data_IF_108995972489
#
_entry.id   IF_108995972489
#
_cell.length_a   1.000
_cell.length_b   1.000
_cell.length_c   1.000
_cell.angle_alpha   90.00
_cell.angle_beta   90.00
_cell.angle_gamma   90.00
#
_symmetry.space_group_name_H-M   'P 1'
#
loop_
_entity.id
_entity.type
_entity.pdbx_description
1 polymer ?
#
# COMPACT_ATOMS: atom_id res chain seq x y z
N UNK A 1 35.45 4.77 -69.39
CA UNK A 1 35.14 4.19 -67.80
C UNK A 1 33.76 4.74 -67.40
N UNK A 2 33.32 3.60 -67.13
CA UNK A 2 32.04 3.66 -66.84
C UNK A 2 31.88 3.14 -65.12
N UNK A 3 31.50 4.30 -64.91
CA UNK A 3 31.49 3.59 -63.18
C UNK A 3 29.45 2.80 -62.98
N UNK A 4 29.17 2.17 -62.68
CA UNK A 4 27.87 1.65 -62.17
C UNK A 4 27.51 2.06 -60.76
N UNK A 5 26.57 2.54 -60.43
CA UNK A 5 26.48 2.64 -59.01
C UNK A 5 25.50 1.53 -58.83
N UNK A 6 25.56 0.76 -57.98
CA UNK A 6 24.45 -0.62 -57.12
C UNK A 6 23.83 0.08 -56.20
N UNK A 7 22.05 0.33 -56.52
CA UNK A 7 21.50 0.57 -55.84
C UNK A 7 20.79 -0.35 -54.79
N UNK A 8 21.01 -0.54 -53.72
CA UNK A 8 20.41 -1.75 -52.32
C UNK A 8 19.28 -0.75 -52.00
N UNK A 9 18.52 -1.88 -52.22
CA UNK A 9 16.94 -1.54 -51.55
C UNK A 9 16.40 -2.16 -50.97
N UNK A 10 16.52 -1.56 -49.52
CA UNK A 10 15.93 -2.33 -48.66
C UNK A 10 14.38 -2.08 -48.52
N UNK A 11 13.87 -3.49 -47.90
CA UNK A 11 12.42 -3.85 -47.58
C UNK A 11 12.60 -3.92 -46.12
N UNK A 12 11.93 -2.78 -45.82
CA UNK A 12 10.92 -2.40 -44.95
C UNK A 12 10.06 -2.93 -44.40
N UNK A 13 10.05 -4.04 -43.90
CA UNK A 13 9.10 -5.60 -42.74
C UNK A 13 8.63 -4.61 -41.57
N UNK A 14 7.74 -3.97 -41.33
CA UNK A 14 7.32 -3.62 -40.24
C UNK A 14 6.28 -4.65 -39.12
N UNK A 15 6.77 -5.09 -38.52
CA UNK A 15 5.94 -5.84 -37.52
C UNK A 15 5.65 -5.09 -36.15
N UNK A 16 4.30 -5.55 -36.90
CA UNK A 16 3.32 -5.25 -35.82
C UNK A 16 3.57 -5.98 -34.53
N UNK A 17 4.07 -5.51 -33.30
CA UNK A 17 4.28 -5.73 -32.16
C UNK A 17 2.65 -5.97 -31.53
N UNK A 18 2.45 -7.26 -31.35
CA UNK A 18 1.12 -7.08 -30.59
C UNK A 18 1.45 -6.73 -28.76
N UNK A 19 0.97 -6.56 -28.25
CA UNK A 19 0.72 -6.11 -26.91
C UNK A 19 0.08 -7.80 -25.93
N UNK A 20 1.18 -8.72 -26.17
CA UNK A 20 1.47 -9.85 -24.99
C UNK A 20 0.59 -8.98 -23.54
N UNK A 21 -0.58 -9.08 -22.94
CA UNK A 21 -0.28 -8.62 -21.75
C UNK A 21 0.38 -9.52 -20.50
N UNK A 22 1.53 -8.88 -20.49
CA UNK A 22 2.90 -9.58 -19.52
C UNK A 22 2.26 -9.74 -18.49
N UNK A 23 2.62 -11.24 -18.10
CA UNK A 23 2.28 -11.16 -16.24
C UNK A 23 3.96 -10.79 -16.22
N UNK A 24 3.93 -9.52 -15.81
CA UNK A 24 5.31 -9.59 -15.20
C UNK A 24 5.51 -9.73 -13.91
N UNK A 25 6.62 -11.10 -14.18
CA UNK A 25 7.53 -11.96 -13.38
C UNK A 25 8.31 -11.19 -12.40
N UNK A 26 8.22 -9.68 -12.42
CA UNK A 26 9.33 -8.86 -11.95
C UNK A 26 8.22 -7.51 -10.56
N UNK A 27 9.34 -7.31 -9.87
CA UNK A 27 8.23 -6.86 -8.47
C UNK A 27 7.83 -5.28 -9.00
N UNK A 28 7.04 -4.83 -8.99
CA UNK A 28 6.89 -3.34 -9.47
C UNK A 28 8.02 -2.49 -8.87
N UNK A 29 8.22 -2.48 -7.58
CA UNK A 29 9.30 -1.76 -6.78
C UNK A 29 9.96 -2.64 -6.38
N UNK A 30 11.12 -2.58 -6.24
CA UNK A 30 12.19 -3.07 -5.19
C UNK A 30 12.23 -3.07 -3.81
N UNK A 31 11.57 -2.70 -3.18
CA UNK A 31 11.25 -1.80 -1.75
C UNK A 31 12.13 -2.48 -0.85
N UNK A 32 13.02 -3.63 -1.20
CA UNK A 32 14.38 -3.65 -0.29
C UNK A 32 15.66 -2.55 -0.67
N UNK A 33 15.30 -2.18 -1.84
CA UNK A 33 16.33 -0.81 -2.16
C UNK A 33 15.86 0.33 -1.92
N UNK A 34 14.71 0.68 -1.69
CA UNK A 34 13.99 1.66 -1.64
C UNK A 34 13.79 2.35 -0.71
N UNK A 35 13.57 1.12 0.79
CA UNK A 35 13.38 1.69 2.04
C UNK A 35 14.72 1.63 3.20
N UNK A 36 14.62 2.55 4.02
CA UNK A 36 15.84 2.41 4.84
C UNK A 36 16.07 0.95 5.63
N UNK A 37 17.15 0.14 5.81
CA UNK A 37 17.17 -0.49 6.99
C UNK A 37 16.52 -0.45 7.85
N UNK A 38 15.86 -1.68 8.62
CA UNK A 38 15.24 -1.60 10.14
C UNK A 38 16.52 -1.41 10.91
N UNK A 39 15.94 -0.54 11.98
CA UNK A 39 16.60 -0.17 13.14
C UNK A 39 17.63 -1.25 13.78
N UNK A 40 18.79 -1.75 13.50
CA UNK A 40 19.49 -2.75 14.39
C UNK A 40 19.45 -3.29 15.74
N UNK A 41 19.58 -4.42 16.10
CA UNK A 41 18.55 -4.95 17.02
C UNK A 41 19.38 -4.49 18.55
N UNK A 42 20.59 -4.31 18.46
CA UNK A 42 20.86 -3.68 19.63
C UNK A 42 21.26 -1.71 19.77
N UNK A 43 20.89 -1.39 18.75
CA UNK A 43 20.93 0.18 18.52
C UNK A 43 19.71 0.55 19.25
N UNK A 44 19.75 2.05 19.97
CA UNK A 44 19.32 3.11 20.73
C UNK A 44 17.80 3.20 19.76
N UNK A 45 17.43 2.82 19.02
CA UNK A 45 16.24 3.26 18.01
C UNK A 45 15.73 1.75 17.89
N UNK A 46 16.18 0.76 18.25
CA UNK A 46 15.48 -0.41 18.72
C UNK A 46 14.55 -0.61 19.40
N UNK A 47 15.90 0.14 20.37
CA UNK A 47 15.14 0.01 21.91
C UNK A 47 13.92 0.43 21.98
N UNK A 48 13.92 2.30 21.49
CA UNK A 48 12.85 2.86 21.63
C UNK A 48 11.64 2.68 20.66
N UNK A 49 11.98 1.81 19.66
CA UNK A 49 10.65 1.44 19.09
C UNK A 49 9.91 -0.03 19.77
N UNK A 50 10.78 -0.58 20.71
CA UNK A 50 10.05 -1.86 21.51
C UNK A 50 9.76 -0.60 22.61
N UNK A 51 10.22 0.28 23.52
CA UNK A 51 9.29 0.74 24.72
C UNK A 51 8.30 1.72 24.05
N UNK A 52 8.16 2.09 22.88
CA UNK A 52 6.77 2.94 22.24
C UNK A 52 5.76 1.48 22.14
N UNK A 53 6.10 0.20 21.82
CA UNK A 53 5.21 -1.00 21.68
C UNK A 53 4.18 -0.77 23.26
N UNK A 54 5.47 -1.55 24.14
CA UNK A 54 5.06 -1.16 25.58
C UNK A 54 4.46 -0.31 26.24
N UNK A 55 4.53 0.78 25.62
CA UNK A 55 3.79 2.01 26.25
C UNK A 55 2.50 2.37 25.87
N UNK A 56 2.17 1.98 24.69
CA UNK A 56 1.35 1.55 23.56
C UNK A 56 0.42 0.54 24.34
N UNK A 57 0.66 -0.87 24.70
CA UNK A 57 0.03 -1.57 25.57
C UNK A 57 -0.28 -1.48 26.81
N UNK A 58 0.01 -0.32 27.24
CA UNK A 58 -0.40 -0.14 28.96
C UNK A 58 -1.26 1.23 28.43
N UNK A 59 -1.38 1.62 27.66
CA UNK A 59 -2.51 2.80 27.46
C UNK A 59 -3.69 2.06 27.12
N UNK A 60 -3.69 1.67 25.80
CA UNK A 60 -4.18 1.20 25.02
C UNK A 60 -5.96 0.52 25.55
N UNK A 61 -7.01 1.58 25.32
CA UNK A 61 -8.11 1.29 26.08
C UNK A 61 -9.34 -0.12 24.80
N UNK A 62 -9.89 0.09 25.75
CA UNK A 62 -10.76 -1.64 25.23
C UNK A 62 -11.13 -1.01 23.67
N UNK A 63 -12.15 0.33 23.58
CA UNK A 63 -12.32 0.68 22.02
C UNK A 63 -11.35 0.86 21.28
N UNK A 64 -9.78 1.51 21.72
CA UNK A 64 -8.89 1.96 20.48
C UNK A 64 -8.25 0.30 20.27
N UNK A 65 -8.50 -0.69 21.23
CA UNK A 65 -8.10 -2.37 20.88
C UNK A 65 -9.47 -2.92 19.92
N UNK A 66 -10.23 -2.38 20.04
CA UNK A 66 -12.13 -2.77 19.02
C UNK A 66 -11.18 -2.01 17.58
N UNK A 67 -11.12 -0.61 17.48
CA UNK A 67 -10.69 -0.18 16.26
C UNK A 67 -9.42 -0.47 15.85
N UNK A 68 -8.57 -1.09 16.35
CA UNK A 68 -7.27 -1.67 15.89
C UNK A 68 -7.57 -3.39 15.67
N UNK A 69 -8.50 -3.76 16.19
CA UNK A 69 -8.73 -5.47 15.72
C UNK A 69 -9.59 -5.17 14.27
N UNK A 70 -10.60 -3.79 13.72
CA UNK A 70 -11.23 -3.35 12.77
C UNK A 70 -10.18 -3.46 11.43
N UNK A 71 -9.13 -3.11 11.70
CA UNK A 71 -7.94 -2.24 10.85
C UNK A 71 -7.10 -3.62 10.69
N UNK A 72 -7.64 -4.95 11.19
CA UNK A 72 -6.49 -5.67 10.55
C UNK A 72 -7.62 -6.18 9.22
N UNK A 73 -8.40 -5.92 8.73
CA UNK A 73 -9.11 -5.88 7.33
C UNK A 73 -8.66 -5.39 6.66
N UNK A 74 -8.18 -5.52 5.44
CA UNK A 74 -7.37 -5.09 4.16
C UNK A 74 -8.60 -4.39 3.44
N UNK A 75 -9.23 -3.64 3.59
CA UNK A 75 -10.54 -3.43 2.64
C UNK A 75 -10.50 -1.82 2.61
N UNK A 76 -10.74 -1.22 1.25
CA UNK A 76 -10.84 0.31 1.25
C UNK A 76 -11.93 0.72 2.17
N UNK A 77 -12.89 0.09 2.57
CA UNK A 77 -14.14 0.17 3.44
C UNK A 77 -14.05 0.80 4.91
N UNK A 78 -12.58 0.38 5.37
CA UNK A 78 -12.03 0.93 6.36
C UNK A 78 -11.42 2.81 6.35
N UNK A 79 -11.76 3.15 5.08
CA UNK A 79 -11.66 4.23 4.52
C UNK A 79 -13.13 5.21 4.69
N UNK A 80 -14.60 4.26 5.25
CA UNK A 80 -15.38 5.43 5.05
C UNK A 80 -15.46 6.24 5.57
N UNK A 81 -15.30 6.18 6.76
CA UNK A 81 -15.23 7.30 7.70
C UNK A 81 -14.75 8.84 7.14
N UNK A 82 -13.98 8.70 6.34
CA UNK A 82 -12.74 9.66 5.62
C UNK A 82 -13.55 9.91 4.70
N UNK A 83 -14.42 9.24 4.15
CA UNK A 83 -15.08 10.03 3.02
C UNK A 83 -16.94 10.81 3.27
N UNK A 84 -17.04 10.23 4.39
CA UNK A 84 -18.23 10.38 4.76
C UNK A 84 -19.16 10.18 4.38
N UNK A 85 -19.16 8.32 3.86
CA UNK A 85 -20.01 7.33 3.52
C UNK A 85 -20.20 6.15 4.57
N UNK A 86 -21.61 5.78 4.03
CA UNK A 86 -21.93 5.05 4.58
C UNK A 86 -22.31 3.62 3.73
N UNK A 87 -21.71 4.24 2.54
CA UNK A 87 -22.25 3.09 1.29
C UNK A 87 -21.62 1.55 1.21
N UNK A 88 -22.39 0.48 1.55
CA UNK A 88 -22.13 -0.91 1.76
C UNK A 88 -20.69 -1.14 0.33
N UNK A 89 -20.22 -2.45 0.44
CA UNK A 89 -18.98 -2.59 -0.49
C UNK A 89 -20.30 -3.79 -1.48
N UNK A 90 -20.89 -3.55 -1.59
CA UNK A 90 -21.59 -3.92 -2.62
C UNK A 90 -22.37 -3.22 -3.55
N UNK A 91 -22.57 -1.79 -2.79
CA UNK A 91 -22.82 -0.96 -3.84
C UNK A 91 -21.92 0.07 -4.78
N UNK A 92 -20.37 -0.74 -4.84
CA UNK A 92 -19.29 -0.27 -5.23
C UNK A 92 -18.55 -1.30 -5.54
N UNK A 93 -18.86 -2.06 -6.81
CA UNK A 93 -18.36 -3.42 -7.47
C UNK A 93 -17.02 -3.28 -7.80
N UNK A 94 -17.02 -2.01 -8.74
CA UNK A 94 -15.75 -1.52 -9.58
C UNK A 94 -14.96 -1.03 -8.41
N UNK A 95 -15.29 -0.57 -7.57
CA UNK A 95 -14.14 0.21 -6.31
C UNK A 95 -13.58 -0.97 -5.20
N UNK A 96 -14.60 -2.04 -5.07
CA UNK A 96 -14.16 -3.37 -4.81
C UNK A 96 -13.19 -3.85 -5.23
N UNK A 97 -13.23 -4.55 -6.18
CA UNK A 97 -12.37 -4.85 -7.61
C UNK A 97 -11.08 -4.51 -7.40
N UNK A 98 -11.22 -3.21 -7.68
CA UNK A 98 -9.77 -2.61 -7.81
C UNK A 98 -9.07 -2.65 -6.92
N UNK A 99 -9.84 -2.28 -5.71
CA UNK A 99 -8.78 -2.38 -3.91
C UNK A 99 -8.53 -3.69 -3.83
N UNK A 100 -9.02 -4.58 -3.88
CA UNK A 100 -8.79 -5.85 -3.68
C UNK A 100 -7.72 -6.54 -4.70
N UNK A 101 -7.73 -5.75 -5.97
CA UNK A 101 -6.52 -5.99 -6.52
C UNK A 101 -5.25 -5.47 -6.42
N UNK A 102 -5.20 -4.45 -5.87
CA UNK A 102 -4.25 -3.18 -5.12
C UNK A 102 -3.38 -4.36 -4.01
N UNK A 103 -4.77 -4.47 -3.19
CA UNK A 103 -4.56 -5.36 -1.64
C UNK A 103 -3.63 -6.51 -2.22
N UNK A 104 -3.63 -7.25 -3.49
CA UNK A 104 -3.30 -8.37 -3.47
C UNK A 104 -1.45 -8.52 -3.85
N UNK A 105 -1.39 -6.97 -4.70
CA UNK A 105 -0.45 -6.85 -5.04
C UNK A 105 0.65 -6.32 -3.87
N UNK A 106 0.06 -4.97 -3.27
CA UNK A 106 0.86 -4.85 -2.11
C UNK A 106 1.20 -5.51 -1.34
N UNK A 107 0.74 -7.05 -0.75
CA UNK A 107 0.79 -8.46 -0.17
C UNK A 107 1.95 -8.70 -0.94
N UNK A 108 2.20 -9.00 -2.25
CA UNK A 108 3.24 -9.64 -2.88
C UNK A 108 4.45 -8.81 -2.45
N UNK A 109 4.66 -7.50 -3.27
CA UNK A 109 5.67 -6.25 -2.91
C UNK A 109 6.39 -6.60 -1.52
N UNK A 110 5.24 -6.53 -0.92
CA UNK A 110 6.21 -6.64 1.08
C UNK A 110 6.72 -8.15 1.51
N UNK A 111 5.94 -8.79 0.75
CA UNK A 111 6.67 -10.32 0.96
C UNK A 111 7.80 -10.40 0.56
N UNK A 112 8.44 -9.88 -0.51
CA UNK A 112 9.68 -10.20 -1.08
C UNK A 112 10.41 -9.13 0.53
N UNK A 113 10.13 -7.99 0.20
CA UNK A 113 10.73 -6.70 1.55
C UNK A 113 11.22 -7.51 2.63
N UNK A 114 10.22 -8.21 4.11
CA UNK A 114 10.35 -9.15 4.62
C UNK A 114 11.09 -10.29 4.19
N UNK A 115 11.35 -11.03 3.65
CA UNK A 115 11.88 -12.16 3.08
C UNK A 115 13.87 -11.76 2.96
N UNK A 116 13.40 -10.34 2.55
CA UNK A 116 14.96 -10.01 2.81
C UNK A 116 15.26 -9.38 3.98
N UNK A 117 14.69 -8.66 4.72
CA UNK A 117 15.60 -8.20 6.06
C UNK A 117 15.01 -9.13 7.36
N UNK A 118 14.12 -9.93 7.52
CA UNK A 118 14.01 -10.84 8.48
C UNK A 118 13.79 -10.24 9.70
N UNK A 119 13.42 -9.03 10.26
CA UNK A 119 13.04 -8.47 10.97
C UNK A 119 12.12 -9.71 11.40
N UNK A 120 12.00 -9.86 13.33
CA UNK A 120 11.72 -10.43 14.15
C UNK A 120 10.49 -9.28 14.82
N UNK A 121 9.15 -9.89 14.54
CA UNK A 121 8.28 -9.20 15.50
C UNK A 121 8.58 -8.86 16.69
N UNK A 122 7.35 -7.33 17.30
CA UNK A 122 7.87 -7.21 18.82
C UNK A 122 7.88 -8.37 19.58
N UNK A 123 6.67 -9.10 19.74
CA UNK A 123 6.26 -10.76 20.35
C UNK A 123 7.21 -11.55 20.17
N UNK A 124 8.24 -11.71 19.10
CA UNK A 124 9.22 -12.31 19.19
C UNK A 124 10.37 -11.69 19.66
N UNK A 125 10.44 -10.31 19.86
CA UNK A 125 11.70 -9.99 20.51
C UNK A 125 11.46 -9.45 22.06
N UNK A 126 10.40 -9.81 22.59
CA UNK A 126 10.18 -9.37 23.70
C UNK A 126 9.03 -10.40 24.57
N UNK A 127 9.04 -10.85 25.52
CA UNK A 127 7.89 -11.48 26.57
C UNK A 127 6.58 -10.44 26.69
N UNK A 128 7.19 -9.24 27.29
CA UNK A 128 5.86 -8.64 27.68
C UNK A 128 5.55 -8.11 26.38
N UNK A 129 5.40 -8.45 25.41
CA UNK A 129 4.83 -7.73 24.25
C UNK A 129 3.52 -8.56 24.27
N UNK A 130 2.45 -8.35 24.37
CA UNK A 130 1.15 -8.99 24.38
C UNK A 130 0.43 -8.69 22.74
N UNK A 131 0.84 -9.18 21.73
CA UNK A 131 0.32 -9.15 21.01
C UNK A 131 -1.64 -9.10 20.83
N UNK A 132 -2.40 -8.55 20.34
CA UNK A 132 -3.51 -8.72 19.91
C UNK A 132 -4.43 -9.64 18.48
N UNK A 133 -3.00 -9.90 17.96
CA UNK A 133 -3.36 -11.07 16.91
C UNK A 133 -2.95 -12.17 17.20
N UNK A 134 -2.71 -13.48 16.55
CA UNK A 134 -2.12 -14.39 16.66
C UNK A 134 -0.76 -14.23 15.62
N UNK A 135 0.57 -14.36 15.87
CA UNK A 135 1.30 -14.14 15.19
C UNK A 135 1.86 -15.66 14.70
N UNK A 136 2.41 -15.47 13.16
CA UNK A 136 2.32 -17.40 12.96
C UNK A 136 4.42 -17.34 12.70
N UNK A 137 5.36 -18.77 12.63
CA UNK A 137 6.26 -18.52 12.91
C UNK A 137 6.51 -17.75 11.27
N UNK A 138 7.95 -17.55 11.21
CA UNK A 138 8.00 -16.68 10.04
C UNK A 138 7.88 -15.42 9.18
N UNK A 139 6.55 -15.01 10.18
CA UNK A 139 5.46 -13.70 9.65
C UNK A 139 7.02 -12.28 9.84
N UNK A 140 7.83 -12.04 9.63
CA UNK A 140 8.36 -11.28 9.42
C UNK A 140 7.75 -9.91 9.85
N UNK A 141 8.65 -8.70 10.43
CA UNK A 141 7.90 -7.82 11.34
C UNK A 141 8.15 -6.36 9.50
N UNK A 142 8.86 -6.01 8.84
CA UNK A 142 9.78 -5.22 8.57
C UNK A 142 9.24 -5.74 6.89
N UNK A 143 8.86 -4.21 6.21
CA UNK A 143 7.96 -3.11 6.59
C UNK A 143 6.27 -3.77 7.35
N UNK A 144 5.73 -2.86 7.37
CA UNK A 144 4.28 -3.16 8.00
C UNK A 144 3.55 -3.72 6.78
N UNK A 145 3.16 -4.18 6.46
CA UNK A 145 2.14 -5.09 5.00
C UNK A 145 0.93 -3.66 5.32
N UNK A 146 0.19 -4.21 6.73
CA UNK A 146 -1.05 -3.38 6.93
C UNK A 146 -1.11 -1.93 6.50
N UNK A 147 0.78 -0.97 7.19
CA UNK A 147 0.36 0.79 6.86
C UNK A 147 0.83 0.27 5.33
N UNK A 148 1.32 -0.17 4.28
CA UNK A 148 1.34 -0.38 3.16
C UNK A 148 0.68 -0.37 2.72
N UNK A 149 -0.50 -1.45 2.45
CA UNK A 149 -1.56 -0.99 2.21
C UNK A 149 -2.77 0.15 2.52
N UNK A 150 -2.57 0.23 4.09
CA UNK A 150 -3.47 1.77 4.21
C UNK A 150 -2.54 2.89 3.65
N UNK A 151 -1.39 3.34 2.85
CA UNK A 151 -1.25 4.11 2.68
C UNK A 151 -1.07 4.17 1.28
N UNK A 152 -0.66 3.24 0.30
CA UNK A 152 -1.41 2.54 -1.02
C UNK A 152 -2.97 3.22 -1.33
N UNK A 153 -3.31 2.78 -0.49
CA UNK A 153 -4.99 3.20 -0.51
C UNK A 153 -5.11 4.83 -0.33
N UNK A 154 -4.50 5.13 0.41
CA UNK A 154 -5.02 7.02 0.58
C UNK A 154 -4.46 7.10 -0.30
N UNK A 155 -3.21 7.45 -1.15
CA UNK A 155 -3.45 8.00 -1.96
C UNK A 155 -3.84 7.35 -3.30
N UNK A 156 -4.24 6.56 -3.24
CA UNK A 156 -4.99 6.28 -4.80
C UNK A 156 -6.22 6.77 -4.07
N UNK A 157 -6.90 6.84 -3.26
CA UNK A 157 -8.16 7.54 -2.78
C UNK A 157 -7.77 8.88 -2.99
N UNK A 158 -7.18 9.58 -2.33
CA UNK A 158 -6.89 11.17 -2.50
C UNK A 158 -6.54 11.65 -3.79
N UNK A 159 -6.01 10.74 -5.14
CA UNK A 159 -6.63 11.04 -6.32
C UNK A 159 -7.71 11.06 -6.89
N UNK A 160 -8.35 9.93 -6.30
CA UNK A 160 -9.55 9.82 -6.60
C UNK A 160 -10.62 10.72 -6.23
N UNK A 161 -10.56 11.32 -5.53
CA UNK A 161 -11.45 12.43 -4.97
C UNK A 161 -10.43 13.47 -3.44
N UNK A 162 -9.74 14.16 -4.37
CA UNK A 162 -8.88 15.43 -4.22
C UNK A 162 -9.79 16.16 -2.80
N UNK A 163 -10.98 16.14 -3.19
CA UNK A 163 -11.55 16.73 -1.95
C UNK A 163 -12.07 16.41 -0.30
N UNK A 164 -11.11 15.48 -0.12
CA UNK A 164 -10.74 14.24 0.84
C UNK A 164 -9.67 14.25 1.06
N UNK A 165 -8.32 14.60 0.62
CA UNK A 165 -7.39 14.20 1.10
C UNK A 165 -6.70 14.41 2.31
N UNK A 166 -7.03 14.97 3.37
CA UNK A 166 -6.47 15.19 4.55
C UNK A 166 -7.26 14.42 5.15
N UNK A 167 -8.88 14.30 4.98
CA UNK A 167 -9.28 13.12 6.06
C UNK A 167 -8.77 11.65 5.27
N UNK A 168 -8.60 11.46 4.12
CA UNK A 168 -7.82 10.25 3.98
C UNK A 168 -6.53 10.02 4.29
N UNK A 169 -5.47 10.85 4.32
CA UNK A 169 -4.42 10.44 5.09
C UNK A 169 -4.69 10.32 6.62
N UNK A 170 -5.35 11.22 7.51
CA UNK A 170 -5.73 11.27 8.92
C UNK A 170 -6.00 9.84 8.71
N UNK A 171 -7.01 8.88 8.11
CA UNK A 171 -7.31 8.12 8.24
C UNK A 171 -6.34 6.76 8.19
N UNK A 172 -5.53 6.98 6.95
CA UNK A 172 -4.32 6.01 6.71
C UNK A 172 -3.29 6.34 7.66
N UNK A 173 -3.03 7.57 8.62
CA UNK A 173 -2.09 7.40 9.88
C UNK A 173 -2.85 6.70 10.82
N UNK A 174 -3.78 6.44 10.93
CA UNK A 174 -4.64 5.57 12.14
C UNK A 174 -4.73 4.35 12.32
N UNK A 175 -4.81 3.82 10.78
CA UNK A 175 -4.98 2.38 10.34
C UNK A 175 -3.74 1.87 10.45
N UNK A 176 -3.07 2.87 10.35
CA UNK A 176 -1.31 2.33 10.29
C UNK A 176 -1.19 2.07 11.76
N UNK A 177 -1.11 3.38 12.61
CA UNK A 177 -0.65 3.18 13.83
C UNK A 177 -1.24 2.45 14.85
N UNK A 178 -2.40 1.77 14.42
CA UNK A 178 -3.28 0.88 14.77
C UNK A 178 -2.46 -0.69 14.84
N UNK A 179 -1.37 -0.90 13.86
CA UNK A 179 -0.27 -1.86 14.11
C UNK A 179 -0.02 -1.59 15.28
N UNK A 180 0.70 -0.47 15.69
CA UNK A 180 1.31 -0.43 16.76
C UNK A 180 0.17 -0.37 18.49
N UNK A 181 -0.56 -0.48 17.99
CA UNK A 181 -1.58 -0.87 19.13
C UNK A 181 -1.75 -1.86 19.03
N UNK A 182 -2.17 -3.10 17.90
CA UNK A 182 -2.11 -4.23 18.09
C UNK A 182 -1.00 -5.10 18.74
N UNK A 183 0.36 -4.22 18.83
CA UNK A 183 1.36 -5.38 19.38
C UNK A 183 1.98 -6.22 18.45
N UNK A 184 1.07 -5.87 16.49
CA UNK A 184 2.25 -6.46 15.93
C UNK A 184 3.47 -5.82 15.16
N UNK A 185 3.54 -4.70 15.03
CA UNK A 185 4.71 -3.74 14.45
C UNK A 185 5.37 -2.80 15.41
N UNK A 186 6.37 -2.59 15.33
CA UNK A 186 7.23 -1.36 15.45
C UNK A 186 6.84 -0.24 15.03
N UNK A 187 7.12 1.16 15.93
CA UNK A 187 6.58 2.14 14.97
C UNK A 187 7.78 2.31 13.70
N UNK A 188 8.66 2.24 13.83
CA UNK A 188 9.68 2.59 12.48
C UNK A 188 9.44 1.00 10.75
N UNK A 189 8.72 0.20 11.61
CA UNK A 189 8.05 -1.45 10.07
C UNK A 189 6.88 -0.16 9.66
N UNK A 190 6.39 0.31 10.32
CA UNK A 190 4.78 1.10 10.56
C UNK A 190 5.55 2.55 9.46
N UNK A 191 6.23 3.38 9.93
CA UNK A 191 7.01 4.15 9.45
C UNK A 191 7.72 3.86 7.73
N UNK A 192 8.33 2.56 7.71
CA UNK A 192 8.68 2.26 6.53
C UNK A 192 7.78 1.63 5.75
N UNK A 193 6.57 1.05 6.36
CA UNK A 193 5.25 0.66 5.70
C UNK A 193 4.72 1.71 5.02
N UNK A 194 4.47 3.18 5.29
CA UNK A 194 3.83 4.18 4.93
C UNK A 194 5.23 4.55 3.51
N UNK A 195 6.04 4.69 3.81
CA UNK A 195 7.17 5.07 2.44
C UNK A 195 6.57 4.08 1.43
N UNK A 196 6.73 2.57 1.70
CA UNK A 196 6.65 1.77 0.60
C UNK A 196 5.10 1.81 0.25
N UNK A 197 3.97 2.11 0.55
CA UNK A 197 2.74 2.31 0.09
C UNK A 197 2.81 3.48 -0.48
N UNK A 198 3.07 4.75 0.01
CA UNK A 198 3.25 5.74 -0.99
C UNK A 198 3.88 5.74 -2.37
N UNK A 199 5.16 4.99 -2.28
CA UNK A 199 5.88 4.63 -3.69
C UNK A 199 5.08 3.76 -4.31
N UNK A 200 4.65 2.72 -3.83
CA UNK A 200 3.44 1.97 -4.97
C UNK A 200 2.53 2.22 -5.56
N UNK A 201 1.50 3.48 -4.19
CA UNK A 201 0.47 4.03 -5.01
C UNK A 201 0.90 5.08 -5.83
N UNK A 202 1.83 5.76 -5.66
CA UNK A 202 2.20 6.65 -7.07
C UNK A 202 2.56 5.98 -7.99
N UNK A 203 3.45 4.56 -7.90
CA UNK A 203 3.70 4.03 -9.25
C UNK A 203 2.28 3.73 -9.97
N UNK A 204 1.64 2.88 -9.21
CA UNK A 204 0.16 2.50 -9.91
C UNK A 204 -0.47 3.32 -10.34
N UNK A 205 -0.40 4.79 -10.27
CA UNK A 205 -0.80 5.81 -11.04
C UNK A 205 -0.84 6.36 -12.45
N UNK A 206 0.78 5.80 -12.64
CA UNK A 206 1.15 5.72 -14.20
C UNK A 206 1.66 4.38 -14.76
N UNK A 207 1.14 3.20 -14.27
CA UNK A 207 1.33 2.43 -15.10
C UNK A 207 0.00 2.16 -16.19
N UNK A 208 -0.32 1.92 -17.09
CA UNK A 208 -1.48 1.81 -17.95
C UNK A 208 -2.04 0.32 -17.79
N UNK A 209 -1.74 -0.71 -17.17
CA UNK A 209 -2.34 -1.81 -16.75
C UNK A 209 -3.36 -1.89 -15.85
N UNK A 210 -3.55 -0.70 -15.00
CA UNK A 210 -4.15 -0.22 -13.93
C UNK A 210 -4.77 0.94 -14.11
N UNK A 211 -4.92 1.64 -15.59
CA UNK A 211 -5.57 2.92 -15.66
C UNK A 211 -7.10 2.99 -16.02
N UNK A 212 -7.20 1.40 -16.48
CA UNK A 212 -8.97 1.30 -16.99
C UNK A 212 -9.53 1.21 -15.36
N UNK A 213 -9.10 0.26 -14.62
CA UNK A 213 -9.66 -0.23 -13.37
C UNK A 213 -9.59 1.32 -12.51
N UNK A 214 -8.45 1.61 -12.47
CA UNK A 214 -8.32 3.08 -11.49
C UNK A 214 -9.30 3.96 -12.38
N UNK A 215 -9.51 4.85 -12.99
CA UNK A 215 -10.76 5.23 -13.55
C UNK A 215 -12.30 5.11 -13.91
N UNK A 216 -12.81 3.44 -14.12
CA UNK A 216 -13.95 3.25 -13.72
C UNK A 216 -13.98 2.93 -12.30
N UNK A 217 -13.60 2.65 -11.38
CA UNK A 217 -13.52 2.26 -9.66
C UNK A 217 -13.78 4.15 -8.94
N UNK A 218 -12.50 4.94 -9.57
CA UNK A 218 -13.03 6.92 -9.57
C UNK A 218 -14.25 7.31 -10.22
N UNK A 219 -14.96 6.46 -10.84
CA UNK A 219 -15.67 7.17 -11.68
C UNK A 219 -17.23 6.29 -10.92
N UNK A 220 -17.15 5.04 -10.59
CA UNK A 220 -18.42 4.80 -9.77
C UNK A 220 -18.21 5.41 -8.32
N UNK A 221 -16.92 5.80 -7.58
CA UNK A 221 -16.47 6.29 -6.22
C UNK A 221 -17.30 7.94 -6.17
N UNK A 222 -16.87 8.31 -7.45
CA UNK A 222 -17.06 9.81 -7.43
C UNK A 222 -19.11 10.19 -7.70
N UNK A 223 -19.46 9.52 -8.52
CA UNK A 223 -20.99 9.01 -8.36
C UNK A 223 -21.86 8.57 -7.40
N UNK A 224 -20.96 7.40 -6.60
CA UNK A 224 -22.03 7.25 -5.44
C UNK A 224 -21.93 8.42 -3.74
N UNK A 225 -20.22 9.05 -4.00
CA UNK A 225 -20.48 10.59 -3.19
C UNK A 225 -21.22 11.95 -3.77
N UNK A 226 -21.95 11.62 -4.77
CA UNK A 226 -22.41 12.86 -5.68
C UNK A 226 -21.48 14.10 -6.04
N UNK A 227 -20.30 13.61 -6.31
CA UNK A 227 -19.59 14.26 -6.88
C UNK A 227 -19.25 14.45 -8.39
N UNK A 228 -19.01 15.50 -9.07
CA UNK A 228 -18.56 15.66 -10.56
C UNK A 228 -17.36 14.66 -11.08
N UNK A 229 -17.78 13.77 -12.18
CA UNK A 229 -17.21 13.00 -12.63
C UNK A 229 -15.46 13.22 -12.66
N UNK A 230 -15.18 14.71 -12.90
CA UNK A 230 -13.89 14.88 -13.41
C UNK A 230 -13.28 15.53 -11.95
N UNK A 231 -12.65 15.76 -11.19
CA UNK A 231 -12.16 16.76 -9.92
C UNK A 231 -12.04 17.74 -10.17
N UNK A 232 -12.10 18.94 -9.96
CA UNK A 232 -11.19 20.05 -10.34
C UNK A 232 -9.95 20.17 -9.86
N UNK A 233 -8.99 20.37 -11.03
CA UNK A 233 -8.06 21.13 -10.61
C UNK A 233 -7.49 21.91 -9.52
N UNK A 234 -7.10 21.43 -7.84
CA UNK A 234 -7.33 22.11 -7.06
C UNK A 234 -5.44 22.61 -7.23
N UNK A 235 -5.20 23.83 -7.78
CA UNK A 235 -3.60 24.27 -7.97
C UNK A 235 -2.86 24.21 -6.25
#
# INVERSE_FOLDING_TARGET
MKRSALLWLTLLVSQSVMADGGDSDHALIALSTVLPPPPAASSTEAHQDLQAVLAVQQSRSADEQSAAKADTDRSVFRFADALDSTMPPASLPKTTAFFERVAKLDKAEVADAKLYWRRPRPSVTSDQVHPLSKEKPDDWSYPSGHATFGYTTAVLLANMVPEKRAEIFARADLYAQHRVVMGAHFPSDVEAGRLAGTVIGAELLHQPDWQTDYQTARAELRAALHLPATPAQTL
#
